data_IF_726957316533
#
_entry.id   IF_726957316533
#
_cell.length_a   1.000
_cell.length_b   1.000
_cell.length_c   1.000
_cell.angle_alpha   90.00
_cell.angle_beta   90.00
_cell.angle_gamma   90.00
#
_symmetry.space_group_name_H-M   'P 1'
#
loop_
_entity.id
_entity.type
_entity.pdbx_description
1 polymer ?
#
# COMPACT_ATOMS: atom_id res chain seq x y z
N UNK A 1 0.20 -24.08 11.01
CA UNK A 1 -0.42 -23.82 9.69
C UNK A 1 -2.08 -22.74 10.01
N UNK A 2 -1.94 -21.97 10.99
CA UNK A 2 -3.01 -21.53 11.68
C UNK A 2 -3.26 -20.37 10.94
N UNK A 3 -2.22 -20.44 9.88
CA UNK A 3 -2.16 -18.79 8.72
C UNK A 3 -3.55 -18.48 7.73
N UNK A 4 -3.88 -19.52 7.29
CA UNK A 4 -4.12 -19.08 5.88
C UNK A 4 -5.86 -19.47 6.24
N UNK A 5 -6.51 -18.31 6.03
CA UNK A 5 -7.88 -17.75 5.96
C UNK A 5 -8.46 -17.57 4.96
N UNK A 6 -7.77 -16.92 3.99
CA UNK A 6 -8.48 -16.59 2.49
C UNK A 6 -7.56 -17.12 1.66
N UNK A 7 -8.42 -17.16 0.54
CA UNK A 7 -7.78 -17.86 -0.64
C UNK A 7 -8.63 -17.09 -1.93
N UNK A 8 -7.87 -16.77 -2.94
CA UNK A 8 -8.00 -15.72 -4.27
C UNK A 8 -8.56 -17.04 -5.45
N UNK A 9 -9.33 -16.76 -5.81
CA UNK A 9 -9.82 -17.99 -6.89
C UNK A 9 -9.50 -16.47 -8.25
N UNK A 10 -8.73 -17.53 -9.42
CA UNK A 10 -8.51 -16.60 -10.86
C UNK A 10 -8.59 -17.85 -11.63
N UNK A 11 -9.91 -17.24 -11.96
CA UNK A 11 -10.28 -18.49 -13.46
C UNK A 11 -9.93 -17.64 -14.61
N UNK A 12 -9.25 -18.43 -16.04
CA UNK A 12 -8.82 -17.42 -16.88
C UNK A 12 -9.85 -18.64 -18.03
N UNK A 13 -10.83 -18.15 -19.05
CA UNK A 13 -10.70 -18.49 -19.94
C UNK A 13 -10.19 -18.39 -21.42
N UNK A 14 -10.02 -19.30 -22.41
CA UNK A 14 -9.27 -19.36 -23.10
C UNK A 14 -9.76 -18.43 -24.16
N UNK A 15 -11.30 -18.72 -24.38
CA UNK A 15 -12.70 -18.42 -25.51
C UNK A 15 -12.73 -17.01 -25.22
N UNK A 16 -13.01 -16.35 -24.20
CA UNK A 16 -13.65 -14.60 -24.29
C UNK A 16 -12.30 -14.12 -23.61
N UNK A 17 -11.38 -14.53 -23.31
CA UNK A 17 -9.73 -13.86 -23.05
C UNK A 17 -10.15 -13.48 -21.58
N UNK A 18 -10.82 -13.45 -21.00
CA UNK A 18 -11.54 -12.72 -19.22
C UNK A 18 -10.73 -13.82 -18.32
N UNK A 19 -10.53 -12.96 -17.26
CA UNK A 19 -10.31 -13.36 -15.60
C UNK A 19 -11.05 -12.93 -14.86
N UNK A 20 -11.41 -13.94 -14.47
CA UNK A 20 -12.29 -14.05 -13.53
C UNK A 20 -11.54 -14.30 -11.70
N UNK A 21 -11.42 -12.74 -11.63
CA UNK A 21 -11.07 -12.52 -10.20
C UNK A 21 -12.35 -12.67 -8.78
N UNK A 22 -11.99 -13.85 -8.12
CA UNK A 22 -13.04 -13.36 -6.91
C UNK A 22 -11.96 -14.21 -5.50
N UNK A 23 -12.17 -13.47 -4.69
CA UNK A 23 -11.54 -13.61 -3.28
C UNK A 23 -12.69 -14.67 -2.48
N UNK A 24 -12.05 -15.42 -1.42
CA UNK A 24 -13.32 -16.23 -0.46
C UNK A 24 -12.33 -16.53 0.63
N UNK A 25 -13.13 -16.30 1.72
CA UNK A 25 -12.80 -16.57 3.34
C UNK A 25 -12.93 -17.99 3.19
N UNK A 26 -12.22 -18.66 4.09
CA UNK A 26 -11.84 -20.20 4.13
C UNK A 26 -12.68 -20.38 5.78
N UNK A 27 -13.65 -21.28 5.78
CA UNK A 27 -14.21 -21.48 7.00
C UNK A 27 -14.31 -23.23 7.41
N UNK A 28 -13.61 -23.67 8.25
CA UNK A 28 -13.88 -24.68 8.71
C UNK A 28 -15.04 -25.00 9.65
N UNK A 29 -15.93 -26.04 9.19
CA UNK A 29 -17.05 -26.59 9.88
C UNK A 29 -16.75 -28.30 10.09
N UNK A 30 -17.33 -28.18 11.97
CA UNK A 30 -16.55 -30.09 12.05
C UNK A 30 -17.63 -30.92 11.07
N UNK A 31 -17.19 -32.24 11.19
CA UNK A 31 -17.99 -33.21 10.57
C UNK A 31 -18.16 -34.53 11.38
N UNK A 32 -19.16 -34.89 10.92
CA UNK A 32 -19.55 -35.88 12.54
C UNK A 32 -20.03 -35.60 13.70
N UNK A 33 -20.66 -34.45 13.85
CA UNK A 33 -21.02 -33.77 15.17
C UNK A 33 -23.07 -33.30 14.80
N UNK A 34 -23.63 -34.14 15.58
CA UNK A 34 -24.87 -33.60 15.72
C UNK A 34 -25.01 -32.03 16.11
N UNK A 35 -26.50 -31.94 15.27
CA UNK A 35 -26.83 -30.43 14.88
C UNK A 35 -26.82 -29.78 16.63
N UNK A 36 -27.43 -30.58 17.51
CA UNK A 36 -27.73 -30.94 19.16
C UNK A 36 -26.65 -29.86 19.71
N UNK A 37 -25.10 -30.78 19.41
CA UNK A 37 -23.69 -30.59 20.08
C UNK A 37 -23.85 -29.13 19.50
N UNK A 38 -23.66 -28.73 17.98
CA UNK A 38 -23.09 -27.87 17.39
C UNK A 38 -23.52 -26.42 18.18
N UNK A 39 -25.58 -26.77 18.16
CA UNK A 39 -26.12 -25.68 19.39
C UNK A 39 -25.04 -25.41 20.44
N UNK A 40 -24.68 -26.40 21.22
CA UNK A 40 -23.85 -26.64 22.98
C UNK A 40 -23.14 -25.56 23.01
N UNK A 41 -21.71 -26.06 21.64
CA UNK A 41 -20.72 -24.92 21.84
C UNK A 41 -20.72 -23.62 21.53
N UNK A 42 -21.70 -23.66 20.87
CA UNK A 42 -22.20 -22.31 20.69
C UNK A 42 -22.00 -21.25 22.13
N UNK A 43 -21.51 -20.35 22.49
CA UNK A 43 -21.12 -19.16 23.55
C UNK A 43 -22.71 -19.05 24.11
N UNK A 44 -23.89 -18.64 23.18
CA UNK A 44 -25.11 -18.25 23.79
C UNK A 44 -25.63 -19.67 23.70
N UNK A 45 -25.78 -19.94 24.93
CA UNK A 45 -26.68 -21.36 25.29
C UNK A 45 -28.28 -21.32 25.06
N UNK A 46 -28.53 -22.16 24.57
CA UNK A 46 -30.47 -22.45 23.94
C UNK A 46 -30.74 -22.57 25.57
N UNK A 47 -32.06 -22.12 25.79
CA UNK A 47 -32.92 -22.39 26.79
C UNK A 47 -33.27 -24.02 26.96
N UNK A 48 -32.48 -24.77 27.93
CA UNK A 48 -32.64 -26.33 28.60
C UNK A 48 -33.58 -26.07 29.32
N UNK A 49 -34.41 -24.91 30.08
CA UNK A 49 -35.34 -25.21 31.42
C UNK A 49 -37.04 -26.33 30.87
N UNK A 50 -37.26 -26.94 29.63
CA UNK A 50 -38.01 -27.44 28.76
C UNK A 50 -37.37 -29.16 28.58
N UNK A 51 -36.07 -29.69 29.40
CA UNK A 51 -35.34 -30.35 29.33
C UNK A 51 -35.32 -31.38 30.61
N UNK A 52 -35.27 -32.52 30.92
CA UNK A 52 -35.07 -32.79 32.69
C UNK A 52 -33.68 -33.55 32.20
N UNK A 53 -32.90 -33.77 30.87
CA UNK A 53 -31.47 -34.31 30.80
C UNK A 53 -30.97 -33.69 29.84
N UNK A 54 -29.85 -33.72 29.59
CA UNK A 54 -28.71 -33.48 28.48
C UNK A 54 -29.13 -34.51 27.08
N UNK A 55 -29.73 -35.59 27.86
CA UNK A 55 -29.80 -37.12 26.21
C UNK A 55 -31.28 -36.38 26.13
N UNK A 56 -32.08 -35.80 26.88
CA UNK A 56 -33.05 -35.42 26.08
C UNK A 56 -33.30 -34.41 25.10
N UNK A 57 -32.47 -33.32 26.19
CA UNK A 57 -31.77 -32.30 24.60
C UNK A 57 -31.26 -32.79 23.36
N UNK A 58 -30.74 -33.61 23.16
CA UNK A 58 -30.10 -34.22 22.03
C UNK A 58 -30.68 -34.97 21.39
N UNK A 59 -32.17 -35.47 21.85
CA UNK A 59 -32.25 -36.46 21.36
C UNK A 59 -34.03 -35.63 21.10
N UNK A 60 -34.43 -34.96 21.88
CA UNK A 60 -35.79 -34.01 21.02
C UNK A 60 -35.26 -32.59 20.47
N UNK A 61 -34.17 -31.73 21.16
CA UNK A 61 -33.79 -31.16 20.68
C UNK A 61 -33.47 -31.02 19.12
N UNK A 62 -33.89 -31.97 18.08
CA UNK A 62 -33.76 -32.72 16.49
C UNK A 62 -35.12 -31.88 16.10
N UNK A 63 -36.20 -31.40 16.47
CA UNK A 63 -37.33 -30.30 15.38
C UNK A 63 -36.91 -29.60 14.62
N UNK A 64 -35.81 -29.66 14.19
CA UNK A 64 -35.39 -28.32 13.19
C UNK A 64 -35.00 -28.94 11.94
N UNK A 65 -35.96 -28.32 11.02
CA UNK A 65 -36.03 -28.49 9.28
C UNK A 65 -34.90 -29.06 8.79
N UNK A 66 -34.89 -29.90 8.07
CA UNK A 66 -33.73 -30.60 7.18
C UNK A 66 -32.76 -30.02 6.57
N UNK A 67 -33.12 -28.66 6.28
CA UNK A 67 -32.60 -27.92 4.85
C UNK A 67 -31.56 -27.35 4.99
N UNK A 68 -30.96 -27.15 5.49
CA UNK A 68 -29.34 -27.04 5.76
C UNK A 68 -28.25 -28.55 5.74
N UNK A 69 -28.46 -29.22 5.09
CA UNK A 69 -27.07 -30.45 5.88
C UNK A 69 -27.31 -31.77 4.01
N UNK A 70 -27.32 -31.05 3.61
CA UNK A 70 -25.88 -31.82 1.99
C UNK A 70 -24.88 -32.20 3.25
N UNK A 71 -24.85 -33.34 3.45
CA UNK A 71 -23.18 -33.97 3.63
C UNK A 71 -22.42 -33.59 2.87
N UNK A 72 -21.47 -32.52 3.27
CA UNK A 72 -20.50 -32.22 2.31
C UNK A 72 -19.95 -33.77 1.79
N UNK A 73 -19.79 -34.04 0.66
CA UNK A 73 -19.45 -34.94 -0.18
C UNK A 73 -17.54 -35.29 0.56
N UNK A 74 -17.26 -36.90 0.18
CA UNK A 74 -15.53 -37.14 0.16
C UNK A 74 -14.85 -35.72 0.20
N UNK A 75 -15.03 -35.02 -1.27
CA UNK A 75 -14.24 -34.12 -1.93
C UNK A 75 -14.25 -32.86 -0.71
N UNK A 76 -14.72 -32.46 0.27
CA UNK A 76 -14.78 -31.38 0.96
C UNK A 76 -14.49 -31.68 2.58
N UNK A 77 -14.03 -33.05 2.74
CA UNK A 77 -13.56 -33.49 3.71
C UNK A 77 -12.45 -33.59 4.36
N UNK A 78 -12.23 -32.99 5.33
CA UNK A 78 -10.08 -32.63 5.16
C UNK A 78 -9.80 -33.08 6.83
N UNK A 79 -9.44 -34.48 7.16
CA UNK A 79 -8.94 -34.34 8.62
C UNK A 79 -7.74 -33.17 9.11
N UNK A 80 -8.01 -32.67 10.53
CA UNK A 80 -6.97 -31.38 10.55
C UNK A 80 -6.08 -32.11 11.22
N UNK A 81 -4.98 -31.34 10.98
CA UNK A 81 -3.41 -31.79 11.37
C UNK A 81 -3.17 -30.89 13.07
N UNK A 82 -3.97 -29.53 13.06
CA UNK A 82 -3.96 -29.07 14.45
C UNK A 82 -5.14 -28.54 14.65
N UNK A 83 -5.33 -27.80 15.73
CA UNK A 83 -6.42 -27.15 15.97
C UNK A 83 -6.98 -26.40 15.45
N UNK A 84 -7.94 -25.61 14.91
CA UNK A 84 -8.32 -24.41 14.18
C UNK A 84 -9.23 -23.57 15.54
N UNK A 85 -8.65 -22.08 15.45
CA UNK A 85 -9.75 -21.48 16.42
C UNK A 85 -11.08 -21.31 15.93
N UNK A 86 -12.18 -21.71 16.22
CA UNK A 86 -13.19 -21.99 15.62
C UNK A 86 -14.17 -22.96 16.24
N UNK A 87 -15.75 -23.53 15.74
CA UNK A 87 -17.01 -24.11 16.48
C UNK A 87 -16.95 -25.50 16.77
N UNK A 88 -15.18 -25.76 17.21
CA UNK A 88 -15.48 -27.73 17.24
C UNK A 88 -14.54 -28.06 16.48
N UNK A 89 -13.54 -27.53 16.29
CA UNK A 89 -12.20 -28.08 15.41
C UNK A 89 -11.37 -28.55 15.94
N UNK A 90 -11.31 -29.42 16.22
CA UNK A 90 -10.20 -30.69 17.13
C UNK A 90 -9.35 -30.92 16.10
N UNK A 91 -7.88 -31.16 16.51
CA UNK A 91 -6.95 -31.93 15.95
C UNK A 91 -6.95 -33.19 15.74
N UNK A 92 -6.88 -33.47 14.61
CA UNK A 92 -7.38 -35.36 14.13
C UNK A 92 -8.69 -35.53 14.18
N UNK A 93 -9.27 -34.51 13.79
CA UNK A 93 -10.83 -34.52 13.32
C UNK A 93 -11.44 -34.23 11.93
N UNK A 94 -12.22 -34.92 11.61
CA UNK A 94 -12.54 -34.45 10.26
C UNK A 94 -13.13 -32.90 10.50
N UNK A 95 -12.84 -32.48 9.08
CA UNK A 95 -13.88 -30.94 9.69
C UNK A 95 -13.94 -30.96 7.81
N UNK A 96 -14.95 -30.07 7.56
CA UNK A 96 -15.36 -29.76 5.51
C UNK A 96 -14.63 -28.11 5.73
N UNK A 97 -14.34 -28.05 4.54
CA UNK A 97 -13.59 -26.78 4.43
C UNK A 97 -14.73 -25.51 3.15
N UNK A 98 -15.54 -24.82 4.03
CA UNK A 98 -16.65 -24.05 3.48
C UNK A 98 -16.03 -22.57 2.35
N UNK A 99 -16.16 -22.23 1.38
CA UNK A 99 -15.39 -20.73 0.91
C UNK A 99 -16.61 -20.50 1.34
N UNK A 100 -16.41 -18.69 2.15
CA UNK A 100 -17.71 -17.13 1.80
C UNK A 100 -16.86 -16.39 1.45
N UNK A 101 -17.65 -15.61 -0.12
CA UNK A 101 -16.85 -14.59 -0.67
C UNK A 101 -17.34 -13.22 0.32
N UNK A 102 -16.14 -13.05 0.03
CA UNK A 102 -15.87 -11.95 0.76
C UNK A 102 -15.48 -10.45 -0.24
N UNK A 103 -14.70 -10.34 -1.53
CA UNK A 103 -14.21 -9.44 -1.54
C UNK A 103 -14.65 -9.04 -2.89
N UNK A 104 -14.26 -8.20 -3.72
CA UNK A 104 -15.19 -7.78 -5.45
C UNK A 104 -14.79 -8.81 -6.33
N UNK A 105 -15.97 -9.07 -7.30
CA UNK A 105 -16.14 -9.61 -8.16
C UNK A 105 -15.40 -8.92 -9.36
N UNK A 106 -14.55 -9.30 -9.81
CA UNK A 106 -13.87 -8.63 -11.07
C UNK A 106 -13.92 -9.26 -11.92
N UNK A 107 -13.95 -9.05 -13.39
CA UNK A 107 -13.56 -9.62 -14.29
C UNK A 107 -12.74 -8.86 -15.63
N UNK A 108 -11.47 -9.41 -15.44
CA UNK A 108 -10.45 -8.59 -16.06
C UNK A 108 -10.35 -9.15 -17.45
N UNK A 109 -9.82 -8.06 -18.32
CA UNK A 109 -9.44 -8.06 -19.31
C UNK A 109 -7.71 -7.88 -19.64
N UNK A 110 -6.94 -8.49 -20.40
CA UNK A 110 -5.48 -8.50 -20.91
C UNK A 110 -5.65 -7.16 -22.19
N UNK A 111 -5.32 -5.76 -21.62
CA UNK A 111 -5.60 -5.03 -23.09
C UNK A 111 -3.89 -4.64 -23.34
N UNK A 112 -2.67 -4.22 -22.36
CA UNK A 112 -1.51 -3.83 -22.85
C UNK A 112 -0.53 -4.15 -21.79
N UNK A 113 0.48 -5.21 -22.18
CA UNK A 113 1.40 -5.55 -21.34
C UNK A 113 2.55 -4.00 -21.46
N UNK A 114 3.15 -3.69 -20.45
CA UNK A 114 4.32 -2.63 -20.76
C UNK A 114 5.41 -2.83 -19.84
N UNK A 115 6.62 -2.49 -20.50
CA UNK A 115 7.78 -2.97 -19.41
C UNK A 115 7.41 -1.69 -18.26
N UNK A 116 8.53 -2.49 -17.09
CA UNK A 116 8.10 -1.47 -15.85
C UNK A 116 7.11 -0.85 -15.54
N UNK A 117 6.60 0.48 -14.99
CA UNK A 117 5.50 1.12 -14.27
C UNK A 117 5.18 2.53 -14.94
N UNK A 118 4.25 1.64 -15.56
CA UNK A 118 3.82 3.17 -16.39
C UNK A 118 4.07 3.88 -17.78
N UNK A 119 5.93 3.68 -17.72
CA UNK A 119 6.52 4.31 -18.79
C UNK A 119 7.30 3.66 -19.45
N UNK A 120 7.23 2.00 -19.80
CA UNK A 120 8.52 1.61 -19.98
C UNK A 120 7.77 1.09 -21.60
N UNK A 121 8.36 0.06 -22.26
CA UNK A 121 8.04 -0.36 -23.95
C UNK A 121 6.95 -1.24 -23.99
N UNK A 122 5.64 -0.99 -24.97
CA UNK A 122 4.87 -2.01 -25.17
C UNK A 122 5.50 -2.75 -25.32
N UNK A 123 4.99 -3.94 -24.88
CA UNK A 123 5.19 -5.54 -25.61
C UNK A 123 4.19 -6.59 -25.97
N UNK A 124 3.48 -6.24 -25.34
CA UNK A 124 1.72 -6.53 -26.38
C UNK A 124 0.38 -5.69 -25.82
N UNK A 125 -0.18 -6.01 -27.36
CA UNK A 125 -1.30 -4.79 -27.16
C UNK A 125 -2.40 -5.46 -27.80
N UNK A 126 -3.95 -5.67 -26.94
CA UNK A 126 -4.81 -6.91 -27.91
C UNK A 126 -5.64 -5.92 -28.98
N UNK A 127 -5.90 -4.60 -28.83
CA UNK A 127 -6.46 -4.21 -29.79
C UNK A 127 -5.87 -2.97 -30.82
N UNK A 128 -4.45 -2.48 -30.39
CA UNK A 128 -3.82 -1.57 -31.02
C UNK A 128 -2.28 -2.63 -31.70
N UNK A 129 -1.59 -2.68 -32.37
CA UNK A 129 -0.62 -3.37 -33.46
C UNK A 129 -0.06 -2.03 -33.95
N UNK A 130 1.14 -1.65 -33.47
CA UNK A 130 2.14 -0.67 -33.85
C UNK A 130 2.56 -1.57 -34.85
N UNK A 131 3.47 -1.00 -36.12
CA UNK A 131 4.31 -1.55 -37.13
C UNK A 131 5.81 -1.53 -36.15
N UNK A 132 6.84 -1.81 -36.54
CA UNK A 132 8.02 -2.14 -35.85
C UNK A 132 8.76 -0.84 -36.01
N UNK A 133 8.75 -0.28 -37.33
CA UNK A 133 8.81 1.44 -37.68
C UNK A 133 8.92 2.53 -36.18
N UNK A 134 7.46 2.17 -36.24
CA UNK A 134 6.49 3.25 -35.04
C UNK A 134 6.99 2.79 -34.03
N UNK A 135 7.71 1.10 -33.68
CA UNK A 135 8.01 1.07 -32.44
C UNK A 135 9.23 1.68 -32.18
N UNK A 136 10.06 1.65 -33.05
CA UNK A 136 11.51 1.98 -33.12
C UNK A 136 12.01 3.59 -32.92
N UNK A 137 10.74 4.53 -33.61
CA UNK A 137 10.81 5.45 -33.55
C UNK A 137 10.30 6.02 -32.27
N UNK A 138 9.30 5.73 -31.87
CA UNK A 138 8.53 5.70 -30.43
C UNK A 138 9.85 5.66 -28.82
N UNK A 139 10.60 4.30 -29.36
CA UNK A 139 11.97 4.48 -28.36
C UNK A 139 12.94 5.14 -28.79
N UNK A 140 13.08 5.50 -30.06
CA UNK A 140 14.47 6.81 -30.22
C UNK A 140 13.69 7.85 -29.38
N UNK A 141 12.20 7.92 -29.81
CA UNK A 141 11.56 9.47 -29.29
C UNK A 141 12.08 9.97 -27.89
N UNK A 142 11.64 8.32 -26.66
CA UNK A 142 11.75 8.14 -25.26
C UNK A 142 13.30 8.21 -24.71
N UNK A 143 14.06 7.72 -25.50
CA UNK A 143 15.68 7.83 -25.19
C UNK A 143 15.96 9.13 -25.40
N UNK A 144 15.52 10.03 -26.05
CA UNK A 144 16.15 11.45 -26.68
C UNK A 144 15.65 11.90 -25.13
N UNK A 145 14.59 11.65 -25.33
CA UNK A 145 13.34 12.49 -23.83
C UNK A 145 14.15 12.08 -22.24
N UNK A 146 14.26 10.58 -22.28
CA UNK A 146 15.58 10.26 -20.87
C UNK A 146 16.45 11.10 -20.93
N UNK A 147 17.77 11.18 -21.85
CA UNK A 147 19.11 11.48 -22.02
C UNK A 147 18.71 13.41 -21.65
N UNK A 148 17.53 14.11 -22.29
CA UNK A 148 16.92 15.23 -22.45
C UNK A 148 16.73 15.43 -20.72
N UNK A 149 16.05 14.80 -20.20
CA UNK A 149 15.73 15.14 -18.54
C UNK A 149 16.62 14.62 -17.64
N UNK A 150 18.16 13.33 -17.79
CA UNK A 150 19.09 13.65 -16.78
C UNK A 150 19.63 14.81 -16.93
N UNK A 151 20.11 15.60 -18.29
CA UNK A 151 20.98 16.33 -18.15
C UNK A 151 20.20 17.42 -17.40
N UNK A 152 18.94 17.93 -17.72
CA UNK A 152 18.17 18.86 -16.97
C UNK A 152 18.18 18.67 -14.92
N UNK A 153 18.16 17.55 -15.09
CA UNK A 153 18.71 17.30 -13.36
C UNK A 153 19.99 17.16 -12.70
N UNK A 154 20.73 16.79 -13.74
CA UNK A 154 22.26 17.23 -13.69
C UNK A 154 22.49 18.82 -13.31
N UNK A 155 22.41 19.37 -14.31
CA UNK A 155 22.24 20.83 -14.08
C UNK A 155 21.34 21.36 -12.72
N UNK A 156 20.32 21.19 -12.94
CA UNK A 156 19.75 21.94 -11.79
C UNK A 156 20.52 21.15 -10.27
N UNK A 157 21.18 19.95 -10.22
CA UNK A 157 21.77 19.56 -8.93
C UNK A 157 23.34 20.42 -9.11
N UNK A 158 23.40 20.66 -9.68
CA UNK A 158 24.53 21.74 -9.72
C UNK A 158 24.54 23.13 -9.33
N UNK A 159 23.39 23.85 -10.43
CA UNK A 159 23.00 25.17 -9.69
C UNK A 159 22.73 24.68 -7.80
N UNK A 160 22.14 23.94 -7.53
CA UNK A 160 21.61 23.64 -6.45
C UNK A 160 22.80 23.78 -5.72
N UNK A 161 23.85 22.81 -5.64
CA UNK A 161 25.10 22.86 -4.83
C UNK A 161 25.74 24.19 -5.03
N UNK A 162 25.73 25.32 -6.41
CA UNK A 162 26.32 26.26 -6.34
C UNK A 162 25.47 27.26 -5.16
N UNK A 163 24.29 27.19 -5.32
CA UNK A 163 23.43 28.10 -4.60
C UNK A 163 23.80 27.76 -3.03
N UNK A 164 24.01 26.69 -2.54
CA UNK A 164 23.88 26.10 -1.22
C UNK A 164 25.76 26.64 -0.94
N UNK A 165 26.68 26.44 -1.57
CA UNK A 165 27.71 26.83 -1.15
C UNK A 165 28.02 28.53 -1.64
N UNK A 166 27.55 29.41 -1.89
CA UNK A 166 27.40 31.17 -2.24
C UNK A 166 26.27 31.31 -0.54
N UNK A 167 25.36 30.20 -0.45
CA UNK A 167 24.56 30.66 0.77
C UNK A 167 25.53 30.34 1.92
N UNK A 168 26.34 29.28 1.91
CA UNK A 168 27.21 29.02 3.28
C UNK A 168 28.44 30.30 3.61
N UNK A 169 28.84 30.53 2.20
CA UNK A 169 29.68 31.47 2.13
C UNK A 169 29.48 32.82 2.75
N UNK A 170 28.07 33.44 2.36
CA UNK A 170 27.68 34.94 2.82
C UNK A 170 27.28 34.89 4.09
N UNK A 171 26.86 33.64 4.62
CA UNK A 171 26.63 33.39 6.17
C UNK A 171 27.76 33.24 6.62
N UNK A 172 28.81 32.76 6.87
CA UNK A 172 30.10 32.96 7.00
C UNK A 172 30.65 34.51 7.12
N UNK A 173 30.54 35.20 6.04
CA UNK A 173 30.81 37.01 5.68
C UNK A 173 30.27 37.80 6.77
N UNK A 174 28.52 37.18 6.59
CA UNK A 174 28.07 37.79 7.91
C UNK A 174 28.28 37.82 8.79
N UNK A 175 28.65 36.46 9.20
CA UNK A 175 28.23 36.22 10.92
C UNK A 175 30.07 36.98 11.30
N UNK A 176 31.32 36.89 10.05
CA UNK A 176 32.60 37.89 10.22
C UNK A 176 31.94 39.34 10.27
N UNK A 177 30.85 39.97 10.02
CA UNK A 177 30.69 41.11 9.97
C UNK A 177 29.76 41.25 11.02
N UNK A 178 29.08 40.49 11.96
CA UNK A 178 28.94 40.59 13.30
C UNK A 178 29.83 40.92 14.25
N UNK A 179 30.58 40.14 14.37
CA UNK A 179 31.82 39.75 15.30
C UNK A 179 32.60 40.83 15.48
N UNK A 180 32.86 41.53 14.28
CA UNK A 180 33.47 43.07 14.07
C UNK A 180 33.27 43.97 14.30
N UNK A 181 31.79 44.31 14.22
CA UNK A 181 31.26 45.38 14.74
C UNK A 181 30.78 44.99 16.16
N UNK A 182 30.77 43.95 16.29
CA UNK A 182 30.53 43.57 18.21
C UNK A 182 31.91 44.06 18.82
N UNK A 183 32.95 43.86 18.15
CA UNK A 183 34.59 44.15 18.92
C UNK A 183 34.65 45.55 18.77
N UNK A 184 33.44 46.08 17.59
CA UNK A 184 34.01 47.90 17.11
C UNK A 184 33.43 48.48 18.86
N UNK A 185 32.52 47.98 18.82
CA UNK A 185 31.71 48.25 20.49
C UNK A 185 31.94 48.18 21.92
N UNK A 186 32.90 47.15 21.88
CA UNK A 186 33.88 46.62 22.95
C UNK A 186 35.03 47.74 23.23
N UNK A 187 35.20 48.79 22.59
CA UNK A 187 36.44 49.45 22.80
C UNK A 187 35.81 50.57 23.58
N UNK A 188 36.31 50.93 24.68
CA UNK A 188 35.65 51.96 25.49
C UNK A 188 36.23 53.42 24.52
N UNK A 189 35.07 54.31 25.05
CA UNK A 189 34.84 55.59 24.19
C UNK A 189 36.22 56.65 25.03
N UNK A 190 37.60 56.71 24.51
CA UNK A 190 37.91 57.65 24.92
C UNK A 190 38.29 59.26 24.00
N UNK A 191 36.96 59.74 24.15
CA UNK A 191 36.53 60.64 23.40
C UNK A 191 37.06 62.09 23.92
N UNK A 192 38.21 62.71 22.42
CA UNK A 192 38.80 64.11 22.93
C UNK A 192 38.02 64.30 21.55
N UNK A 193 37.09 65.42 21.61
CA UNK A 193 36.37 66.18 20.43
C UNK A 193 37.42 67.11 19.85
N UNK A 194 37.50 67.12 18.51
CA UNK A 194 38.19 68.25 17.78
C UNK A 194 37.24 68.14 16.23
N UNK A 195 36.47 68.68 15.95
CA UNK A 195 35.60 68.48 14.95
C UNK A 195 36.12 70.42 13.83
N UNK A 196 36.94 69.43 12.35
CA UNK A 196 37.68 70.05 11.27
C UNK A 196 35.69 70.91 10.93
N UNK A 197 35.91 72.17 10.71
CA UNK A 197 35.04 73.25 9.74
C UNK A 197 35.22 72.66 8.96
N UNK A 198 33.69 73.25 7.81
CA UNK A 198 33.62 72.65 6.29
C UNK A 198 33.83 74.02 5.95
N UNK A 199 34.97 73.43 4.13
CA UNK A 199 34.82 74.56 3.29
C UNK A 199 34.00 74.41 2.40
N UNK A 200 33.38 75.73 2.57
CA UNK A 200 32.68 76.15 1.44
C UNK A 200 32.81 76.10 -0.36
N UNK A 201 31.95 75.33 -0.90
CA UNK A 201 32.32 75.30 -2.66
C UNK A 201 32.05 76.68 -3.18
N UNK A 202 32.91 77.14 -4.10
CA UNK A 202 32.15 78.40 -4.67
C UNK A 202 32.20 77.86 -6.50
N UNK A 203 31.06 78.08 -6.75
CA UNK A 203 30.35 78.21 -7.73
C UNK A 203 30.95 79.16 -8.68
N UNK A 204 31.59 78.73 -9.70
CA UNK A 204 31.59 79.88 -10.71
C UNK A 204 30.94 79.47 -12.13
N UNK A 205 29.84 80.56 -12.20
CA UNK A 205 29.04 81.10 -13.80
C UNK A 205 29.92 81.58 -14.76
N UNK A 206 29.89 80.72 -15.66
CA UNK A 206 30.01 81.77 -17.36
C UNK A 206 30.67 81.24 -18.52
N UNK A 207 29.78 80.27 -19.61
CA UNK A 207 29.24 81.83 -20.42
C UNK A 207 29.36 81.12 -21.73
#
# INVERSE_FOLDING_TARGET
>A
MDSIRRCVLVNYNKDTKLLDFRHYLIKLAPVGISRSIKKLIRPKLPNMSRFETISEYIERGGNLSESEGEMDGPHNEVTLPQEVRGRGNIKATQSAVRLKEVGPRLTLQLVKIEEGICDGAVLFHAFVKKSVEETESIKAMREKKRILKEKRKREQLENVKKKALLREENKKKSLQGIKNKQAMKRQPQNDSDQFPKGKKRKVSEEG
#
